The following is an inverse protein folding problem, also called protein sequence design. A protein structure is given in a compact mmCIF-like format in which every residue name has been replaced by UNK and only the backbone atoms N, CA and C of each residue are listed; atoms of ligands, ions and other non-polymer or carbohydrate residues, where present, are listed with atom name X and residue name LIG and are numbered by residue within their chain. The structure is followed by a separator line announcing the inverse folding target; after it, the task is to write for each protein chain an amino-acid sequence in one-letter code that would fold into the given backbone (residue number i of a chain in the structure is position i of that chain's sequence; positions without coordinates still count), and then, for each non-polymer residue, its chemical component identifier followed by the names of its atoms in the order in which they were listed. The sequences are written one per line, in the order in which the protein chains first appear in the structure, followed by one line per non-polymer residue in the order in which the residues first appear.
data_IF_748273227663
#
_entry.id   IF_748273227663
#
_cell.length_a   1.000
_cell.length_b   1.000
_cell.length_c   1.000
_cell.angle_alpha   90.00
_cell.angle_beta   90.00
_cell.angle_gamma   90.00
#
_symmetry.space_group_name_H-M   'P 1'
#
loop_
_entity.id
_entity.type
_entity.pdbx_description
1 polymer ?
#
# COMPACT_ATOMS: atom_id res chain seq x y z
N UNK A 1 -10.03 68.42 25.09
CA UNK A 1 -10.11 68.38 24.04
C UNK A 1 -8.71 67.64 23.53
N UNK A 2 -8.94 66.47 22.44
CA UNK A 2 -9.92 65.93 21.84
C UNK A 2 -9.23 66.09 20.85
N UNK A 3 -8.21 65.44 20.28
CA UNK A 3 -7.91 64.90 19.03
C UNK A 3 -7.53 62.90 18.79
N UNK A 4 -8.20 62.58 18.56
CA UNK A 4 -8.12 61.45 17.91
C UNK A 4 -7.22 60.48 17.12
N UNK A 5 -6.74 59.99 16.95
CA UNK A 5 -6.38 58.95 16.01
C UNK A 5 -4.68 59.03 15.72
N UNK A 6 -4.53 57.89 16.08
CA UNK A 6 -3.30 56.62 15.41
C UNK A 6 -3.52 55.45 15.44
N UNK A 7 -3.74 54.75 14.15
CA UNK A 7 -3.89 53.42 13.98
C UNK A 7 -2.93 52.61 13.65
N UNK A 8 -2.69 51.76 15.22
CA UNK A 8 -1.48 50.86 15.52
C UNK A 8 -2.66 49.73 15.29
N UNK A 9 -3.16 49.50 14.23
CA UNK A 9 -3.17 48.35 13.56
C UNK A 9 -2.00 47.34 13.07
N UNK A 10 -1.45 46.32 13.30
CA UNK A 10 -0.43 45.88 12.89
C UNK A 10 -0.24 45.39 11.08
N UNK A 11 -0.07 46.27 10.18
CA UNK A 11 0.03 45.96 8.62
C UNK A 11 0.19 44.51 8.59
N UNK A 12 -0.94 44.10 7.69
CA UNK A 12 -0.78 42.96 7.00
C UNK A 12 0.52 42.93 6.84
N UNK A 13 1.24 42.09 7.31
CA UNK A 13 2.88 41.56 6.99
C UNK A 13 2.79 40.85 5.25
N UNK A 14 2.30 41.16 4.19
CA UNK A 14 2.37 40.31 2.93
C UNK A 14 3.68 40.21 2.71
N UNK A 15 3.47 38.73 3.51
CA UNK A 15 4.61 37.49 3.06
C UNK A 15 5.07 37.75 1.87
N UNK A 16 5.73 38.20 0.93
CA UNK A 16 6.41 38.13 0.08
C UNK A 16 6.51 36.05 -0.48
N UNK A 17 4.69 36.00 -1.13
CA UNK A 17 4.74 34.23 -1.39
C UNK A 17 5.85 34.20 -2.32
N UNK A 18 6.60 34.53 -2.80
CA UNK A 18 7.27 34.14 -3.63
C UNK A 18 9.02 33.88 -2.71
N UNK A 19 9.45 34.99 -1.57
CA UNK A 19 10.07 34.89 -0.93
C UNK A 19 9.97 33.79 0.37
N UNK A 20 8.71 33.36 0.54
CA UNK A 20 8.42 32.68 1.51
C UNK A 20 8.56 30.81 1.04
N UNK A 21 7.98 30.43 -0.29
CA UNK A 21 8.33 29.71 -0.81
C UNK A 21 9.87 29.53 -0.94
N UNK A 22 10.63 30.35 -1.52
CA UNK A 22 12.42 30.37 -1.94
C UNK A 22 12.69 29.91 -0.65
N UNK A 23 12.32 30.28 1.18
CA UNK A 23 12.85 30.02 2.49
C UNK A 23 12.19 28.68 2.53
N UNK A 24 11.01 28.05 2.44
CA UNK A 24 10.61 27.43 2.48
C UNK A 24 11.41 26.20 1.67
N UNK A 25 11.54 25.95 0.49
CA UNK A 25 12.51 25.35 -0.30
C UNK A 25 13.82 24.99 -0.31
N UNK A 26 14.48 26.18 0.58
CA UNK A 26 15.60 26.57 1.22
C UNK A 26 15.99 25.32 2.54
N UNK A 27 14.78 25.87 3.18
CA UNK A 27 15.01 24.65 4.26
C UNK A 27 14.31 23.35 4.05
N UNK A 28 14.02 23.30 2.98
CA UNK A 28 13.58 21.63 2.78
C UNK A 28 14.92 21.31 1.97
N UNK A 29 15.78 21.93 1.51
CA UNK A 29 16.97 21.23 1.34
C UNK A 29 18.23 21.30 2.03
N UNK A 30 18.10 22.48 3.24
CA UNK A 30 19.10 21.92 4.33
C UNK A 30 18.31 21.35 5.41
N UNK A 31 16.91 20.90 5.23
CA UNK A 31 16.73 19.56 5.54
C UNK A 31 16.90 18.25 5.32
N UNK A 32 16.94 18.62 3.96
CA UNK A 32 17.99 17.20 3.42
C UNK A 32 19.08 17.37 3.37
N UNK A 33 20.00 18.16 3.83
CA UNK A 33 21.46 18.21 4.19
C UNK A 33 21.73 17.98 5.27
N UNK A 34 20.80 18.09 6.60
CA UNK A 34 21.20 17.31 7.70
C UNK A 34 22.34 16.22 7.33
N UNK A 35 23.35 15.74 8.28
CA UNK A 35 23.69 14.83 7.63
C UNK A 35 23.35 13.56 7.81
N UNK A 36 23.09 12.78 6.48
CA UNK A 36 22.49 11.49 6.45
C UNK A 36 23.17 10.67 7.48
N UNK A 37 22.79 10.31 8.70
CA UNK A 37 22.91 9.45 9.42
C UNK A 37 23.16 8.30 8.45
N UNK A 38 24.26 8.01 8.21
CA UNK A 38 24.57 6.73 7.25
C UNK A 38 23.91 6.69 5.90
N UNK A 39 24.65 6.70 4.70
CA UNK A 39 24.21 6.30 3.76
C UNK A 39 23.55 5.24 3.44
N UNK A 40 22.42 4.55 3.97
CA UNK A 40 22.20 3.59 3.76
C UNK A 40 22.00 2.43 2.33
N UNK A 41 23.00 2.36 1.78
CA UNK A 41 23.22 1.42 0.90
C UNK A 41 22.66 0.54 1.37
N UNK A 42 21.62 -0.43 0.63
CA UNK A 42 21.01 -1.52 0.59
C UNK A 42 22.10 -2.41 0.61
N UNK A 43 22.05 -3.04 2.28
CA UNK A 43 23.29 -4.24 2.17
C UNK A 43 23.53 -4.97 1.35
N UNK A 44 24.46 -4.94 0.79
CA UNK A 44 24.93 -6.22 -0.86
C UNK A 44 24.20 -6.96 -0.92
N UNK A 45 24.19 -7.82 0.82
CA UNK A 45 23.65 -8.83 1.11
C UNK A 45 22.54 -9.12 1.86
N UNK A 46 21.41 -9.92 1.30
CA UNK A 46 20.12 -10.08 1.73
C UNK A 46 20.32 -11.24 2.95
N UNK A 47 19.77 -10.84 4.36
CA UNK A 47 19.77 -11.11 5.86
C UNK A 47 18.83 -12.93 5.46
N UNK A 48 19.93 -13.80 6.09
CA UNK A 48 19.09 -15.12 5.82
C UNK A 48 17.56 -15.24 6.13
N UNK A 49 16.82 -14.36 7.59
CA UNK A 49 15.57 -14.70 7.25
C UNK A 49 14.63 -14.07 5.93
N UNK A 50 15.47 -13.18 5.31
CA UNK A 50 14.24 -12.42 4.50
C UNK A 50 15.01 -13.04 2.79
N UNK A 51 16.08 -13.86 3.06
CA UNK A 51 16.28 -14.95 1.92
C UNK A 51 15.34 -15.80 1.86
N UNK A 52 15.48 -16.60 3.00
CA UNK A 52 14.19 -17.71 2.75
C UNK A 52 12.50 -17.21 2.48
N UNK A 53 11.84 -15.93 3.18
CA UNK A 53 10.89 -15.38 2.61
C UNK A 53 10.93 -14.96 1.42
N UNK A 54 11.87 -14.45 0.61
CA UNK A 54 12.09 -14.24 -0.65
C UNK A 54 11.76 -15.38 -1.59
N UNK A 55 12.44 -17.22 -1.22
CA UNK A 55 11.96 -18.38 -1.65
C UNK A 55 10.53 -18.27 -2.08
N UNK A 56 9.77 -18.42 -0.38
CA UNK A 56 8.48 -19.01 -0.50
C UNK A 56 7.90 -18.02 -0.85
N UNK A 57 7.87 -16.40 -0.45
CA UNK A 57 6.79 -15.73 -1.60
C UNK A 57 7.37 -15.77 -3.01
N UNK A 58 8.52 -15.87 -3.51
CA UNK A 58 8.91 -16.35 -4.76
C UNK A 58 8.69 -17.02 -5.46
N UNK A 59 8.29 -18.20 -5.09
CA UNK A 59 7.53 -19.76 -5.52
C UNK A 59 6.36 -19.52 -5.57
N UNK A 60 5.66 -18.75 -4.39
CA UNK A 60 3.99 -18.27 -4.09
C UNK A 60 3.49 -17.65 -5.86
N UNK A 61 4.88 -16.47 -5.70
CA UNK A 61 4.21 -15.60 -7.09
C UNK A 61 4.41 -16.77 -8.18
N UNK A 62 5.52 -17.47 -8.59
CA UNK A 62 5.91 -17.83 -9.70
C UNK A 62 5.00 -19.64 -10.18
N UNK A 63 4.17 -20.00 -8.93
CA UNK A 63 3.58 -20.69 -9.19
C UNK A 63 1.98 -20.01 -9.99
N UNK A 64 1.56 -19.23 -9.35
CA UNK A 64 0.66 -18.23 -9.12
C UNK A 64 0.08 -17.87 -10.13
N UNK A 65 1.50 -16.74 -10.98
CA UNK A 65 1.89 -16.19 -12.19
C UNK A 65 1.76 -16.90 -13.46
N UNK A 66 2.50 -18.63 -13.21
CA UNK A 66 2.59 -19.18 -13.99
C UNK A 66 1.09 -19.93 -14.47
N UNK A 67 0.02 -20.30 -13.99
CA UNK A 67 -0.78 -20.54 -13.24
C UNK A 67 -1.97 -19.58 -14.17
N UNK A 68 -1.56 -17.95 -13.91
CA UNK A 68 -2.86 -17.20 -14.27
C UNK A 68 -2.16 -16.78 -16.02
N UNK A 69 -1.21 -16.91 -16.39
CA UNK A 69 0.00 -17.02 -17.52
C UNK A 69 -0.49 -18.15 -18.37
N UNK A 70 -1.21 -19.70 -17.86
CA UNK A 70 -1.46 -20.82 -18.41
C UNK A 70 -3.39 -20.70 -19.06
N UNK A 71 -3.65 -19.67 -18.45
CA UNK A 71 -5.32 -19.86 -18.03
C UNK A 71 -6.17 -19.35 -19.82
N UNK A 72 -5.52 -18.97 -21.01
CA UNK A 72 -5.39 -18.54 -22.19
C UNK A 72 -5.59 -19.63 -23.09
N UNK A 73 -4.22 -20.48 -22.66
CA UNK A 73 -4.48 -21.96 -22.90
C UNK A 73 -5.16 -22.76 -22.87
N UNK A 74 -4.85 -22.91 -21.13
CA UNK A 74 -5.78 -24.06 -20.22
C UNK A 74 -7.55 -23.59 -21.01
N UNK A 75 -7.94 -22.37 -21.44
CA UNK A 75 -9.67 -22.25 -21.36
C UNK A 75 -9.86 -22.56 -23.00
N UNK A 76 -8.46 -22.66 -23.98
CA UNK A 76 -8.58 -22.71 -25.51
C UNK A 76 -8.99 -24.59 -25.34
N UNK A 77 -7.99 -24.99 -24.51
CA UNK A 77 -8.72 -26.63 -24.77
C UNK A 77 -10.00 -27.37 -23.96
N UNK A 78 -10.09 -26.18 -23.37
CA UNK A 78 -12.31 -26.64 -22.65
C UNK A 78 -12.91 -26.60 -23.59
N UNK A 79 -13.49 -27.27 -23.90
CA UNK A 79 -14.91 -27.09 -25.25
C UNK A 79 -16.45 -25.84 -24.49
N UNK A 80 -16.17 -25.07 -25.92
CA UNK A 80 -17.09 -23.35 -26.01
C UNK A 80 -16.69 -22.51 -26.25
N UNK A 81 -17.59 -21.94 -27.27
CA UNK A 81 -16.85 -20.76 -27.66
C UNK A 81 -17.42 -19.67 -27.14
N UNK A 82 -15.68 -19.32 -26.25
CA UNK A 82 -15.75 -17.98 -25.19
C UNK A 82 -15.80 -16.58 -25.77
N UNK A 83 -16.60 -15.96 -25.37
CA UNK A 83 -16.55 -14.49 -26.02
C UNK A 83 -15.29 -13.55 -26.11
N UNK A 84 -15.56 -13.35 -27.35
CA UNK A 84 -14.07 -11.99 -27.95
C UNK A 84 -13.51 -11.63 -26.90
N UNK A 85 -14.20 -11.00 -26.07
CA UNK A 85 -14.12 -9.78 -25.26
C UNK A 85 -13.56 -10.50 -23.71
N UNK A 86 -13.68 -11.87 -23.15
CA UNK A 86 -13.27 -12.74 -22.22
C UNK A 86 -11.89 -13.30 -23.43
N UNK A 87 -11.46 -13.26 -24.15
CA UNK A 87 -10.35 -14.04 -24.42
C UNK A 87 -9.14 -12.82 -24.48
N UNK A 88 -9.74 -11.48 -25.11
CA UNK A 88 -9.01 -10.35 -25.33
C UNK A 88 -8.46 -9.97 -24.12
N UNK A 89 -9.45 -10.10 -23.05
CA UNK A 89 -8.61 -9.65 -21.75
C UNK A 89 -7.94 -10.94 -21.11
N UNK A 90 -8.29 -12.03 -21.06
CA UNK A 90 -6.92 -13.25 -20.82
C UNK A 90 -5.41 -12.56 -21.33
N UNK A 91 -5.78 -12.81 -22.93
CA UNK A 91 -4.49 -12.43 -23.41
C UNK A 91 -4.24 -10.99 -23.45
N UNK A 92 -4.48 -9.72 -23.33
CA UNK A 92 -3.99 -8.65 -22.78
C UNK A 92 -3.53 -8.38 -21.29
N UNK A 93 -4.64 -8.95 -20.40
CA UNK A 93 -4.57 -8.08 -19.17
C UNK A 93 -3.89 -9.55 -18.36
N UNK A 94 -4.50 -10.96 -18.11
CA UNK A 94 -4.18 -11.76 -17.30
C UNK A 94 -3.04 -12.27 -17.87
N UNK A 95 -2.64 -12.93 -19.21
CA UNK A 95 -1.76 -13.44 -19.58
C UNK A 95 -0.19 -12.35 -19.19
N UNK A 96 -0.12 -11.32 -19.88
CA UNK A 96 0.66 -10.34 -19.21
C UNK A 96 1.40 -10.07 -18.12
N UNK A 97 -0.04 -9.88 -17.16
CA UNK A 97 -0.07 -10.35 -15.36
C UNK A 97 0.79 -11.52 -15.18
N UNK A 98 -0.08 -12.45 -15.24
CA UNK A 98 0.53 -13.94 -14.74
C UNK A 98 2.09 -13.96 -15.02
N UNK A 99 2.51 -13.86 -16.45
CA UNK A 99 4.23 -14.33 -16.85
C UNK A 99 4.92 -12.88 -16.35
N UNK A 100 4.28 -11.66 -15.50
CA UNK A 100 5.00 -10.37 -15.06
C UNK A 100 4.97 -11.28 -13.46
N UNK A 101 3.94 -11.71 -13.26
CA UNK A 101 4.32 -12.37 -11.30
C UNK A 101 5.30 -13.25 -11.70
N UNK A 102 4.85 -14.20 -12.53
CA UNK A 102 6.15 -15.16 -12.72
C UNK A 102 7.34 -15.11 -12.36
N UNK A 103 7.90 -14.35 -13.70
CA UNK A 103 8.95 -13.57 -13.42
C UNK A 103 9.31 -12.74 -12.19
N UNK A 104 8.78 -12.36 -11.88
CA UNK A 104 9.18 -11.93 -10.56
C UNK A 104 8.89 -12.63 -8.81
N UNK A 105 8.11 -13.77 -8.88
CA UNK A 105 8.16 -14.79 -8.32
C UNK A 105 9.44 -15.33 -8.63
N UNK A 106 9.93 -15.94 -10.04
CA UNK A 106 11.52 -16.53 -10.18
C UNK A 106 12.65 -15.61 -9.66
N UNK A 107 12.45 -14.09 -10.15
CA UNK A 107 13.66 -12.72 -9.64
C UNK A 107 13.25 -13.28 -8.28
N UNK A 108 12.60 -13.24 -7.06
CA UNK A 108 12.45 -13.32 -5.64
C UNK A 108 13.52 -14.47 -5.13
N UNK A 109 13.05 -15.95 -6.17
CA UNK A 109 13.99 -17.18 -5.82
C UNK A 109 15.40 -16.51 -5.92
N UNK A 110 15.32 -16.45 -7.32
CA UNK A 110 17.19 -15.96 -7.60
C UNK A 110 17.71 -14.96 -6.58
N UNK A 111 16.72 -13.57 -5.85
CA UNK A 111 17.69 -13.48 -4.92
C UNK A 111 17.60 -14.04 -3.67
N UNK A 112 16.61 -15.07 -3.19
CA UNK A 112 17.04 -15.89 -2.04
C UNK A 112 17.93 -16.40 -1.86
N UNK A 113 18.39 -17.40 -3.31
CA UNK A 113 19.71 -18.32 -3.43
C UNK A 113 21.02 -17.79 -3.62
N UNK A 114 20.66 -16.17 -4.55
CA UNK A 114 22.31 -15.29 -4.41
C UNK A 114 22.77 -14.89 -3.43
N UNK A 115 21.50 -14.74 -2.64
CA UNK A 115 21.21 -13.58 -1.68
C UNK A 115 21.81 -11.88 -1.92
N UNK A 116 21.30 -11.54 -3.06
CA UNK A 116 22.06 -9.89 -3.05
C UNK A 116 20.97 -9.85 -5.19
N UNK A 117 20.78 -8.45 -5.61
CA UNK A 117 20.06 -8.52 -6.18
C UNK A 117 20.89 -8.73 -7.77
N UNK A 118 20.25 -9.30 -8.47
CA UNK A 118 20.75 -9.80 -9.51
C UNK A 118 20.07 -9.64 -10.86
N UNK A 119 18.93 -9.22 -10.76
CA UNK A 119 18.42 -8.84 -12.02
C UNK A 119 18.05 -6.92 -11.99
N UNK A 120 19.17 -6.36 -11.03
CA UNK A 120 18.71 -4.93 -10.79
C UNK A 120 18.09 -3.72 -11.83
N UNK A 121 19.02 -4.14 -13.57
CA UNK A 121 19.40 -3.52 -14.39
C UNK A 121 17.72 -4.17 -15.01
N UNK A 122 17.35 -5.16 -15.07
CA UNK A 122 15.83 -5.46 -15.64
C UNK A 122 14.53 -4.88 -14.74
N UNK A 123 14.74 -4.57 -13.47
CA UNK A 123 13.23 -4.40 -12.72
C UNK A 123 13.33 -2.87 -13.11
N UNK A 124 14.94 -2.23 -13.03
CA UNK A 124 14.85 -0.54 -13.03
C UNK A 124 14.33 -0.21 -14.50
N UNK A 125 14.66 -0.64 -15.31
CA UNK A 125 13.74 -0.67 -16.56
C UNK A 125 12.33 -0.94 -17.10
N UNK A 126 11.85 -1.92 -16.23
CA UNK A 126 10.52 -2.29 -15.90
C UNK A 126 9.97 -1.03 -14.97
N UNK A 127 10.11 -0.87 -13.95
CA UNK A 127 9.99 0.25 -12.82
C UNK A 127 9.81 1.83 -14.00
N UNK A 128 10.72 1.93 -14.52
CA UNK A 128 10.91 3.13 -15.37
C UNK A 128 9.75 3.14 -16.53
N UNK A 129 8.98 2.13 -16.86
CA UNK A 129 7.82 1.83 -17.76
C UNK A 129 6.74 2.16 -17.04
N UNK A 130 6.75 1.44 -15.85
CA UNK A 130 5.51 1.31 -15.02
C UNK A 130 5.41 3.31 -14.53
N UNK A 131 6.20 3.50 -14.04
CA UNK A 131 6.45 4.65 -13.77
C UNK A 131 5.99 6.31 -14.15
N UNK A 132 5.78 5.99 -16.14
CA UNK A 132 5.55 6.53 -17.08
C UNK A 132 3.90 6.20 -17.41
N UNK A 133 3.47 4.88 -17.38
CA UNK A 133 2.57 4.46 -17.44
C UNK A 133 1.62 4.17 -16.81
N UNK A 134 1.72 3.89 -15.46
CA UNK A 134 0.75 2.60 -14.65
C UNK A 134 0.06 3.71 -13.75
N UNK A 135 -1.05 4.00 -13.83
CA UNK A 135 -2.14 5.03 -12.74
C UNK A 135 -2.58 4.06 -12.13
N UNK A 136 -2.30 4.11 -10.86
CA UNK A 136 -3.23 3.51 -10.03
C UNK A 136 -4.84 3.28 -10.02
N UNK A 137 -5.54 4.68 -10.14
CA UNK A 137 -6.58 4.27 -10.16
C UNK A 137 -7.34 3.96 -11.62
N UNK A 138 -6.84 4.37 -13.12
CA UNK A 138 -7.25 3.24 -13.66
C UNK A 138 -7.32 1.87 -13.96
N UNK A 139 -5.73 1.63 -13.07
CA UNK A 139 -5.26 0.19 -12.92
C UNK A 139 -6.41 -1.04 -11.93
N UNK A 140 -6.96 -0.08 -11.10
CA UNK A 140 -7.91 -0.33 -10.17
C UNK A 140 -9.14 -0.97 -11.01
N UNK A 141 -9.84 -0.16 -11.23
CA UNK A 141 -10.65 0.48 -11.62
C UNK A 141 -10.36 -0.78 -13.59
N UNK A 142 -9.55 -0.58 -14.08
CA UNK A 142 -9.80 -1.69 -15.23
C UNK A 142 -9.84 -2.92 -14.36
N UNK A 143 -8.99 -3.76 -13.64
CA UNK A 143 -8.97 -5.09 -12.73
C UNK A 143 -9.90 -5.07 -12.79
N UNK A 144 -10.78 -4.26 -11.90
CA UNK A 144 -11.89 -4.43 -11.51
C UNK A 144 -12.67 -4.88 -12.16
N UNK A 145 -13.06 -3.98 -13.37
CA UNK A 145 -14.26 -4.53 -14.65
C UNK A 145 -13.41 -6.07 -15.31
N UNK A 146 -12.51 -5.93 -15.01
CA UNK A 146 -12.02 -7.45 -15.88
C UNK A 146 -12.61 -8.30 -14.91
N UNK A 147 -12.19 -8.73 -13.35
CA UNK A 147 -12.33 -9.56 -12.93
C UNK A 147 -13.94 -9.59 -11.90
N UNK A 148 -14.69 -8.67 -12.37
CA UNK A 148 -16.23 -8.40 -12.88
C UNK A 148 -16.91 -9.72 -13.98
N UNK A 149 -16.31 -8.75 -15.19
CA UNK A 149 -16.38 -9.64 -15.76
C UNK A 149 -16.70 -10.93 -16.08
N UNK A 150 -15.30 -11.60 -15.67
CA UNK A 150 -14.36 -12.82 -15.62
C UNK A 150 -15.66 -13.71 -14.63
N UNK A 151 -15.88 -13.10 -13.28
CA UNK A 151 -16.86 -13.05 -12.41
C UNK A 151 -18.16 -13.74 -13.19
N UNK A 152 -19.10 -12.95 -13.62
CA UNK A 152 -19.84 -13.22 -14.43
C UNK A 152 -19.94 -14.26 -15.34
N UNK A 153 -18.86 -13.95 -16.55
CA UNK A 153 -19.28 -15.11 -17.80
C UNK A 153 -19.07 -16.63 -17.03
N UNK A 154 -18.65 -17.01 -16.04
CA UNK A 154 -18.31 -18.44 -15.65
C UNK A 154 -19.12 -19.14 -14.60
N UNK A 155 -20.48 -18.57 -14.46
CA UNK A 155 -21.50 -18.51 -13.59
C UNK A 155 -21.01 -20.04 -12.73
N UNK A 156 -20.49 -19.56 -11.49
CA UNK A 156 -20.06 -20.02 -10.46
C UNK A 156 -19.25 -19.65 -9.36
N UNK A 157 -18.62 -20.31 -8.61
CA UNK A 157 -17.55 -20.23 -7.76
C UNK A 157 -16.83 -19.03 -8.14
N UNK A 158 -16.47 -18.31 -9.12
CA UNK A 158 -16.27 -16.93 -9.53
C UNK A 158 -16.18 -15.95 -9.28
N UNK A 159 -17.12 -15.71 -8.83
CA UNK A 159 -18.05 -13.83 -7.83
C UNK A 159 -16.87 -14.11 -6.77
N UNK A 160 -16.72 -15.48 -6.31
CA UNK A 160 -15.76 -14.92 -4.94
C UNK A 160 -14.46 -14.21 -5.62
N UNK A 161 -13.69 -14.12 -6.65
CA UNK A 161 -12.76 -13.47 -6.84
C UNK A 161 -12.76 -12.27 -6.82
N UNK A 162 -14.00 -11.18 -7.27
CA UNK A 162 -14.32 -10.21 -7.02
C UNK A 162 -14.44 -9.71 -5.68
N UNK A 163 -15.20 -10.57 -4.78
CA UNK A 163 -14.97 -10.54 -3.28
C UNK A 163 -13.95 -10.05 -2.90
N UNK A 164 -13.37 -11.06 -2.43
CA UNK A 164 -11.50 -11.29 -2.50
C UNK A 164 -11.07 -9.81 -2.50
N UNK A 165 -10.86 -9.44 -4.36
CA UNK A 165 -10.30 -8.39 -4.44
C UNK A 165 -10.74 -7.20 -3.81
N UNK A 166 -12.45 -6.63 -3.57
CA UNK A 166 -12.90 -5.82 -3.07
C UNK A 166 -12.34 -6.18 -1.52
N UNK A 167 -12.43 -6.54 -0.85
CA UNK A 167 -12.32 -7.34 0.93
C UNK A 167 -10.93 -6.53 1.03
N UNK A 168 -10.28 -7.52 0.09
CA UNK A 168 -8.65 -6.84 0.39
C UNK A 168 -8.55 -5.55 0.00
N UNK A 169 -8.86 -4.82 -1.18
CA UNK A 169 -8.50 -3.39 -0.77
C UNK A 169 -9.39 -2.97 0.38
N UNK A 170 -10.28 -2.87 0.91
CA UNK A 170 -11.09 -2.92 2.07
C UNK A 170 -10.36 -2.85 3.06
N UNK A 171 -9.64 -4.40 3.75
CA UNK A 171 -8.70 -4.16 4.71
C UNK A 171 -7.39 -3.05 4.61
N UNK A 172 -7.04 -2.51 3.35
CA UNK A 172 -5.52 -2.04 3.31
C UNK A 172 -6.36 -0.58 3.31
N UNK A 173 -7.63 0.10 2.96
CA UNK A 173 -8.36 1.34 3.62
C UNK A 173 -8.25 1.34 5.48
N UNK A 174 -8.91 -0.21 5.56
CA UNK A 174 -9.23 0.22 6.75
C UNK A 174 -7.82 0.78 7.93
N UNK A 175 -6.90 -0.43 7.40
CA UNK A 175 -5.53 -0.72 8.15
C UNK A 175 -5.17 0.52 8.15
N UNK A 176 -4.98 1.44 7.57
CA UNK A 176 -4.85 3.41 7.22
C UNK A 176 -5.89 3.84 7.80
N UNK A 177 -6.52 3.81 8.07
CA UNK A 177 -7.43 4.42 8.75
C UNK A 177 -7.61 4.62 9.97
N UNK A 178 -7.40 3.00 10.87
CA UNK A 178 -6.13 2.57 12.16
C UNK A 178 -5.37 3.55 12.42
N UNK A 179 -4.44 3.91 11.35
CA UNK A 179 -3.08 4.92 11.62
C UNK A 179 -3.67 6.21 11.85
N UNK A 180 -4.52 6.56 11.01
CA UNK A 180 -5.27 8.16 10.86
C UNK A 180 -5.76 8.46 12.21
N UNK A 181 -6.57 7.21 12.65
CA UNK A 181 -7.28 7.70 14.13
C UNK A 181 -6.51 7.36 15.35
N UNK A 182 -5.45 6.73 15.40
CA UNK A 182 -4.65 6.63 16.12
C UNK A 182 -4.07 7.96 16.16
N UNK A 183 -3.31 9.09 15.13
CA UNK A 183 -2.77 10.11 14.87
C UNK A 183 -3.78 10.92 15.08
N UNK A 184 -4.95 11.19 14.91
CA UNK A 184 -5.51 12.25 15.81
C UNK A 184 -6.07 12.04 17.11
N UNK A 185 -6.22 10.59 17.72
CA UNK A 185 -6.31 9.95 19.03
C UNK A 185 -4.92 11.25 19.75
N UNK A 186 -4.11 10.46 19.24
CA UNK A 186 -2.55 11.19 19.75
C UNK A 186 -2.38 12.58 19.86
N UNK A 187 -3.12 13.08 19.17
CA UNK A 187 -3.10 14.93 19.10
C UNK A 187 -1.81 15.11 18.11
N UNK A 188 -1.33 14.33 17.00
CA UNK A 188 -0.56 14.83 15.73
C UNK A 188 -1.48 15.28 14.66
N UNK A 189 -0.69 16.06 14.11
CA UNK A 189 -1.39 16.45 12.98
C UNK A 189 -1.49 16.09 11.28
N UNK A 190 -2.10 14.91 10.67
CA UNK A 190 -2.29 14.22 9.72
C UNK A 190 -1.74 15.36 8.57
N UNK A 191 -0.93 14.90 7.04
CA UNK A 191 -0.85 15.84 6.64
C UNK A 191 -1.09 15.40 5.35
N UNK A 192 -0.94 13.84 4.90
CA UNK A 192 -1.46 12.82 3.75
C UNK A 192 -1.72 11.58 4.14
N UNK A 193 -2.84 10.73 3.53
CA UNK A 193 -3.19 9.77 3.58
C UNK A 193 -3.28 8.66 2.14
N UNK A 194 -2.55 8.21 1.98
CA UNK A 194 -2.47 7.10 0.67
C UNK A 194 -3.77 5.94 1.46
N UNK A 195 -4.38 5.35 0.42
CA UNK A 195 -4.91 4.08 0.94
C UNK A 195 -4.94 3.45 -0.96
N UNK A 196 -4.22 2.48 -1.47
CA UNK A 196 -4.32 2.25 -2.41
C UNK A 196 -4.39 3.48 -3.69
N UNK A 197 -5.30 2.93 -4.61
CA UNK A 197 -5.15 3.87 -5.49
C UNK A 197 -5.73 5.79 -5.09
N UNK A 198 -5.95 5.75 -3.89
CA UNK A 198 -6.75 7.56 -3.66
C UNK A 198 -5.34 7.88 -2.30
N UNK A 199 -5.46 9.23 -2.45
CA UNK A 199 -4.91 9.87 -1.88
C UNK A 199 -5.99 11.25 -1.14
N UNK A 200 -5.40 11.86 -0.10
CA UNK A 200 -6.25 12.64 0.61
C UNK A 200 -4.74 13.21 0.96
N UNK A 201 -5.04 14.71 1.53
CA UNK A 201 -3.83 15.47 1.64
C UNK A 201 -4.53 16.86 2.83
N UNK A 202 -3.94 17.01 3.60
CA UNK A 202 -4.34 18.28 4.83
C UNK A 202 -3.43 19.14 4.65
N UNK A 203 -3.54 20.27 4.01
CA UNK A 203 -2.84 21.50 3.48
C UNK A 203 -3.53 22.75 3.80
N UNK A 204 -3.06 23.93 5.01
CA UNK A 204 -3.39 25.23 4.97
C UNK A 204 -5.17 25.12 5.63
N UNK A 205 -5.50 23.47 6.20
CA UNK A 205 -6.75 23.87 6.71
C UNK A 205 -7.97 23.36 6.01
N UNK A 206 -7.21 23.39 4.93
CA UNK A 206 -7.97 22.53 3.21
C UNK A 206 -7.87 20.75 3.31
N UNK A 207 -8.79 19.94 3.09
CA UNK A 207 -8.68 18.53 2.94
C UNK A 207 -8.79 18.41 1.15
N UNK A 208 -7.67 17.68 0.28
CA UNK A 208 -8.11 17.33 -0.87
C UNK A 208 -7.93 16.05 -1.23
N UNK A 209 -8.78 15.24 -2.17
CA UNK A 209 -8.97 14.24 -1.80
C UNK A 209 -8.92 14.06 -3.47
N UNK A 210 -7.62 13.40 -4.00
CA UNK A 210 -7.12 12.92 -5.65
C UNK A 210 -6.63 11.34 -5.56
N UNK A 211 -5.96 11.13 -6.93
CA UNK A 211 -6.10 9.72 -7.30
C UNK A 211 -4.36 9.82 -7.13
N UNK A 212 -3.88 8.77 -6.67
CA UNK A 212 -2.25 9.07 -6.45
C UNK A 212 -1.75 8.87 -7.89
N UNK A 213 -0.91 9.16 -7.96
CA UNK A 213 -0.04 9.10 -9.47
C UNK A 213 0.95 7.71 -9.19
N UNK A 214 1.38 7.23 -8.02
CA UNK A 214 2.39 6.29 -8.18
C UNK A 214 1.86 5.05 -8.06
N UNK A 215 2.41 3.86 -8.59
CA UNK A 215 1.56 2.97 -8.71
C UNK A 215 2.20 1.73 -7.66
N UNK A 216 2.96 2.04 -7.27
CA UNK A 216 3.59 1.02 -5.73
C UNK A 216 2.35 1.30 -4.99
N UNK A 217 1.83 2.61 -4.72
CA UNK A 217 0.79 2.60 -4.02
C UNK A 217 -0.29 1.72 -4.20
N UNK A 218 -0.78 1.19 -5.67
CA UNK A 218 -2.03 0.32 -6.15
C UNK A 218 -2.31 -0.59 -4.72
N UNK A 219 -1.90 -1.40 -4.42
CA UNK A 219 -1.79 -2.25 -2.59
C UNK A 219 -0.84 -2.12 -2.03
N UNK A 220 -1.08 -1.04 -1.61
CA UNK A 220 -0.23 -0.38 -0.14
C UNK A 220 -1.31 0.86 0.56
N UNK A 221 -0.58 1.50 1.58
CA UNK A 221 -0.92 2.65 2.14
C UNK A 221 0.02 3.39 3.10
N UNK A 222 -0.33 4.52 3.30
CA UNK A 222 1.00 5.41 4.05
C UNK A 222 -0.37 6.37 5.15
N UNK A 223 0.44 6.63 6.33
CA UNK A 223 -0.06 8.32 6.80
C UNK A 223 1.03 8.83 7.15
N UNK A 224 1.17 10.13 6.60
CA UNK A 224 2.18 11.10 6.85
C UNK A 224 1.11 12.10 7.66
N UNK A 225 2.39 12.49 9.09
CA UNK A 225 1.30 13.03 10.04
C UNK A 225 2.58 14.22 10.69
N UNK A 226 2.68 15.27 11.00
CA UNK A 226 3.72 16.09 11.54
C UNK A 226 2.90 16.38 12.91
N UNK A 227 4.15 16.68 13.75
CA UNK A 227 4.01 16.77 15.45
C UNK A 227 5.24 17.46 16.16
N UNK A 228 4.81 18.29 17.00
CA UNK A 228 5.79 19.57 18.04
C UNK A 228 6.31 18.45 19.22
N UNK A 229 5.36 17.04 19.32
CA UNK A 229 5.88 17.00 20.91
C UNK A 229 5.41 15.14 20.63
N UNK A 230 6.74 14.71 19.94
CA UNK A 230 6.95 13.23 19.51
C UNK A 230 7.11 12.43 20.99
N UNK A 231 6.06 11.41 21.26
CA UNK A 231 6.90 10.39 22.02
C UNK A 231 7.06 9.05 21.54
N UNK A 232 7.54 8.05 22.14
CA UNK A 232 7.68 6.82 21.77
C UNK A 232 6.74 6.10 22.34
N UNK A 233 6.11 6.23 23.02
CA UNK A 233 4.26 5.44 23.15
C UNK A 233 3.29 6.52 22.28
N UNK A 234 3.33 7.43 22.43
CA UNK A 234 2.22 7.93 20.97
C UNK A 234 2.91 7.08 19.84
N UNK A 235 4.02 7.16 19.49
CA UNK A 235 4.62 6.87 18.13
C UNK A 235 3.88 5.14 17.95
N UNK A 236 4.27 4.27 19.42
CA UNK A 236 3.90 2.97 19.11
C UNK A 236 2.38 2.81 18.79
N UNK A 237 1.68 3.00 19.52
CA UNK A 237 -0.16 3.58 19.77
C UNK A 237 0.15 3.62 18.50
N UNK A 238 0.29 4.89 17.37
CA UNK A 238 0.56 4.42 15.91
C UNK A 238 0.29 3.81 14.84
N UNK A 239 1.19 2.84 15.37
CA UNK A 239 1.80 2.38 14.52
C UNK A 239 1.27 0.75 14.68
N UNK A 240 0.82 0.36 16.52
CA UNK A 240 -0.09 -1.14 16.18
C UNK A 240 -1.94 -0.65 16.04
N UNK A 241 -2.08 0.53 15.84
CA UNK A 241 -3.60 0.90 15.11
C UNK A 241 -4.00 0.59 14.10
N UNK A 242 -3.05 0.15 13.03
CA UNK A 242 -3.56 -0.26 11.71
C UNK A 242 -3.79 -1.68 11.79
N UNK A 243 -3.20 -2.38 12.49
CA UNK A 243 -2.93 -3.74 12.46
C UNK A 243 -4.19 -4.19 13.15
N UNK A 244 -4.23 -3.16 14.73
CA UNK A 244 -5.64 -3.83 15.23
C UNK A 244 -6.91 -3.40 14.94
N UNK A 245 -6.61 -2.33 13.68
CA UNK A 245 -8.17 -2.04 13.04
C UNK A 245 -8.85 -3.34 12.20
N UNK A 246 -7.27 -3.99 11.65
CA UNK A 246 -7.65 -5.34 10.66
C UNK A 246 -8.09 -6.29 11.82
N UNK A 247 -7.71 -6.14 13.10
CA UNK A 247 -8.01 -7.66 13.78
C UNK A 247 -9.80 -7.19 14.65
N UNK A 248 -9.49 -6.19 14.57
CA UNK A 248 -11.16 -5.83 14.44
C UNK A 248 -12.38 -5.73 14.22
N UNK A 249 -12.00 -5.59 12.38
CA UNK A 249 -12.57 -5.58 11.82
C UNK A 249 -13.46 -7.55 11.30
N UNK A 250 -12.01 -7.88 11.76
CA UNK A 250 -12.19 -9.58 11.51
C UNK A 250 -12.61 -10.17 12.95
N UNK A 251 -12.80 -9.51 13.71
CA UNK A 251 -13.21 -10.26 15.24
C UNK A 251 -14.94 -9.85 14.99
N UNK A 252 -15.26 -8.43 14.29
CA UNK A 252 -16.29 -8.10 14.10
C UNK A 252 -17.50 -9.21 13.41
N UNK A 253 -16.44 -9.32 12.14
CA UNK A 253 -17.37 -9.86 11.21
C UNK A 253 -17.64 -12.16 11.74
N UNK A 254 -16.68 -12.38 12.68
CA UNK A 254 -16.42 -13.79 12.69
C UNK A 254 -17.81 -13.24 13.86
N UNK A 255 -18.12 -12.20 14.96
CA UNK A 255 -19.04 -12.28 15.69
C UNK A 255 -20.47 -12.25 15.27
N UNK A 256 -20.80 -11.55 13.60
CA UNK A 256 -21.98 -11.74 13.00
C UNK A 256 -22.06 -12.52 12.52
N UNK A 257 -21.16 -13.48 11.87
CA UNK A 257 -21.28 -15.02 11.78
C UNK A 257 -21.72 -15.99 12.84
N UNK A 258 -21.50 -15.57 13.74
CA UNK A 258 -21.99 -16.79 14.81
C UNK A 258 -23.31 -16.19 14.99
N UNK A 259 -23.68 -15.04 15.05
CA UNK A 259 -24.91 -14.80 15.58
C UNK A 259 -26.15 -14.66 14.25
N UNK A 260 -25.72 -14.69 13.00
CA UNK A 260 -26.61 -15.03 12.05
C UNK A 260 -26.79 -16.83 11.63
N UNK A 261 -25.82 -17.63 11.94
CA UNK A 261 -26.10 -19.35 12.13
C UNK A 261 -25.70 -19.82 10.79
N UNK A 262 -24.57 -19.20 9.81
CA UNK A 262 -23.71 -20.00 8.72
C UNK A 262 -24.47 -19.83 7.30
N UNK A 263 -25.09 -18.59 6.73
CA UNK A 263 -25.78 -17.81 5.79
C UNK A 263 -24.71 -18.37 4.96
N UNK A 264 -25.33 -19.43 3.60
CA UNK A 264 -24.24 -19.78 2.68
C UNK A 264 -23.37 -18.29 2.15
N UNK A 265 -23.86 -17.32 1.98
CA UNK A 265 -23.33 -16.29 0.91
C UNK A 265 -22.89 -15.46 1.73
N UNK A 266 -22.87 -15.01 2.80
CA UNK A 266 -22.24 -14.72 4.22
C UNK A 266 -20.70 -15.22 4.67
N UNK A 267 -20.50 -16.93 4.52
CA UNK A 267 -19.66 -17.49 4.93
C UNK A 267 -18.49 -17.89 3.68
N UNK A 268 -18.83 -16.87 2.37
CA UNK A 268 -17.66 -16.72 1.28
C UNK A 268 -17.33 -15.36 1.67
N UNK A 269 -17.81 -14.69 2.40
CA UNK A 269 -17.37 -13.18 2.76
C UNK A 269 -16.68 -13.19 3.98
N UNK A 270 -17.19 -13.84 5.18
CA UNK A 270 -16.43 -14.15 6.42
C UNK A 270 -14.84 -15.03 5.36
N UNK A 271 -14.75 -15.59 5.19
CA UNK A 271 -13.73 -16.67 4.67
C UNK A 271 -12.87 -15.27 4.16
N UNK A 272 -12.97 -14.42 2.45
CA UNK A 272 -12.53 -13.25 2.12
C UNK A 272 -12.08 -12.28 3.17
N UNK A 273 -13.08 -12.41 4.13
CA UNK A 273 -12.16 -10.76 5.58
C UNK A 273 -11.08 -11.99 6.57
N UNK A 274 -11.32 -13.28 6.54
CA UNK A 274 -10.46 -13.63 7.73
C UNK A 274 -9.18 -13.57 6.76
N UNK A 275 -9.05 -14.27 5.27
CA UNK A 275 -8.18 -14.30 4.38
C UNK A 275 -7.36 -13.06 4.46
N UNK A 276 -7.93 -11.88 3.42
CA UNK A 276 -7.41 -10.97 3.17
C UNK A 276 -7.11 -10.16 4.78
N UNK A 277 -7.25 -10.25 5.67
CA UNK A 277 -7.17 -9.62 7.10
C UNK A 277 -5.56 -10.60 7.38
N UNK A 278 -5.42 -11.35 7.11
CA UNK A 278 -4.70 -12.75 7.86
C UNK A 278 -3.10 -12.11 6.71
N UNK A 279 -3.77 -11.67 5.49
CA UNK A 279 -2.20 -11.62 4.38
C UNK A 279 -1.65 -9.88 5.03
N UNK A 280 -3.11 -9.10 5.11
CA UNK A 280 -2.50 -7.86 5.17
C UNK A 280 -1.86 -7.76 6.76
N UNK A 281 -2.02 -8.69 7.57
CA UNK A 281 -1.32 -8.52 8.99
C UNK A 281 -0.21 -8.97 8.85
N UNK A 282 -0.20 -10.20 8.19
CA UNK A 282 1.00 -10.77 8.32
C UNK A 282 2.58 -10.39 7.47
N UNK A 283 2.02 -9.32 6.27
CA UNK A 283 3.04 -8.38 5.21
C UNK A 283 2.81 -7.40 6.45
N UNK A 284 2.29 -6.78 6.90
CA UNK A 284 2.77 -5.44 7.77
C UNK A 284 2.96 -5.99 9.25
N UNK A 285 2.83 -7.14 10.07
CA UNK A 285 3.78 -6.99 11.14
C UNK A 285 5.21 -7.61 10.83
N UNK A 286 5.65 -8.82 9.84
CA UNK A 286 7.15 -8.93 9.12
C UNK A 286 8.04 -7.48 9.78
N UNK A 287 8.87 -7.22 10.35
CA UNK A 287 9.94 -6.65 10.40
C UNK A 287 10.69 -6.31 9.45
N UNK A 288 10.24 -6.01 8.27
CA UNK A 288 11.02 -6.24 6.78
C UNK A 288 11.89 -5.03 6.79
N UNK A 289 13.08 -5.43 6.06
CA UNK A 289 14.38 -4.15 5.83
C UNK A 289 13.16 -2.55 5.66
N UNK A 290 13.71 -1.54 5.70
CA UNK A 290 13.11 -0.06 5.13
C UNK A 290 13.93 0.14 3.62
N UNK A 291 12.85 -0.13 2.84
CA UNK A 291 13.16 0.11 1.39
C UNK A 291 14.19 1.36 1.29
N UNK A 292 14.60 1.53 0.25
CA UNK A 292 15.42 2.92 0.10
C UNK A 292 14.80 4.29 -0.40
N UNK A 293 13.85 4.04 0.04
CA UNK A 293 12.73 5.54 -0.07
C UNK A 293 12.50 5.63 1.23
N UNK A 294 13.07 4.98 2.38
CA UNK A 294 12.75 5.01 3.85
C UNK A 294 11.24 4.07 4.36
N UNK A 295 10.44 3.84 3.35
CA UNK A 295 9.32 2.88 3.81
C UNK A 295 9.59 1.74 4.88
N UNK A 296 8.82 1.35 5.94
CA UNK A 296 8.52 0.35 6.55
C UNK A 296 7.32 -0.16 6.99
N UNK A 297 7.56 -1.13 7.12
CA UNK A 297 5.98 -1.87 7.48
C UNK A 297 5.73 -2.05 9.23
N UNK A 298 4.57 -1.97 9.22
CA UNK A 298 4.62 -1.41 11.13
C UNK A 298 5.29 -2.19 11.76
N UNK A 299 5.52 -3.37 11.50
CA UNK A 299 6.02 -4.55 12.34
C UNK A 299 7.80 -4.00 12.61
N UNK A 300 8.31 -3.15 11.32
CA UNK A 300 9.52 -2.76 11.43
C UNK A 300 9.55 -1.67 12.54
N UNK A 301 8.65 -1.03 12.21
CA UNK A 301 8.47 0.41 13.16
C UNK A 301 8.07 0.34 14.62
N UNK A 302 7.35 -1.13 14.95
CA UNK A 302 6.86 -1.43 15.96
C UNK A 302 8.45 -1.80 16.82
N UNK A 303 8.96 -2.65 15.75
CA UNK A 303 10.55 -3.47 16.23
C UNK A 303 11.84 -2.33 16.85
N UNK A 304 11.86 -1.47 15.77
CA UNK A 304 12.56 0.00 15.98
C UNK A 304 12.56 0.46 17.47
N UNK A 305 10.66 1.10 17.59
CA UNK A 305 10.49 1.52 18.90
C UNK A 305 10.84 0.80 19.88
N UNK A 306 10.63 -0.69 19.82
CA UNK A 306 10.65 -0.88 21.54
C UNK A 306 12.01 -1.22 21.65
N UNK A 307 12.81 -1.07 20.37
CA UNK A 307 14.75 -1.26 20.92
C UNK A 307 15.15 0.15 21.04
N UNK A 308 14.14 1.09 21.01
CA UNK A 308 14.16 2.79 21.90
C UNK A 308 14.69 3.70 21.02
N UNK A 309 14.67 3.02 19.51
CA UNK A 309 14.89 3.67 17.89
C UNK A 309 13.74 4.61 17.94
N UNK A 310 14.04 5.91 17.13
CA UNK A 310 12.98 6.60 16.55
C UNK A 310 12.68 5.94 15.19
N UNK A 311 11.04 6.53 15.05
CA UNK A 311 11.04 6.60 13.32
C UNK A 311 11.09 7.40 13.18
N UNK A 312 12.01 7.62 11.85
CA UNK A 312 12.48 8.65 11.07
C UNK A 312 11.00 8.72 10.18
#
# INVERSE_FOLDING_TARGET
MGSSRNDDAPLAKVVDLRRWREERDRRLRAAAEEPELTSTRAPDRIAWPFRVLALIAGLGFAVCGGFLGSLPVLFRAGEGLMPWHIRLVLLLIVFPLGVGMALFGIDLMGRGFVGRDWTAALWERSRGFLDRRARPLPLFCGLTVVLAALSWWRQGPAWQIILYWLVGFFHIGLHELGHLTAVRGVRYTPRRLIMGPLTVEWEGGRRAAAATQDWRWLFGGNVWFSSRHRTRGRDLAVCVAGPLANLLAVAAVLGVDRALGDAGYFGVYVRANVTCAAVVLLVNLLPLPRSAEGYATDGRQILDLLRGRRIA
#
